data_IF_769432161915
#
_entry.id   IF_769432161915
#
_cell.length_a   1.000
_cell.length_b   1.000
_cell.length_c   1.000
_cell.angle_alpha   90.00
_cell.angle_beta   90.00
_cell.angle_gamma   90.00
#
_symmetry.space_group_name_H-M   'P 1'
#
loop_
_entity.id
_entity.type
_entity.pdbx_description
1 polymer ?
#
# COMPACT_ATOMS: atom_id res chain seq x y z
N UNK A 1 9.44 -15.99 14.33
CA UNK A 1 8.10 -15.67 12.73
C UNK A 1 8.62 -16.18 11.84
N UNK A 2 7.61 -17.69 11.38
CA UNK A 2 7.74 -18.03 10.55
C UNK A 2 5.88 -18.06 9.73
N UNK A 3 5.94 -18.41 8.45
CA UNK A 3 4.44 -18.27 8.06
C UNK A 3 3.98 -19.88 8.13
N UNK A 4 2.53 -20.08 7.76
CA UNK A 4 1.54 -21.37 7.64
C UNK A 4 2.77 -22.18 7.09
N UNK A 5 3.06 -21.72 6.10
CA UNK A 5 4.08 -23.10 5.63
C UNK A 5 5.48 -23.90 6.34
N UNK A 6 5.45 -22.64 7.57
CA UNK A 6 6.74 -23.26 8.62
C UNK A 6 7.96 -22.52 7.79
N UNK A 7 8.25 -21.64 6.71
CA UNK A 7 9.11 -20.81 6.58
C UNK A 7 9.30 -19.84 7.03
N UNK A 8 10.51 -18.80 7.24
CA UNK A 8 10.75 -17.79 7.92
C UNK A 8 10.52 -16.74 7.15
N UNK A 9 10.33 -15.68 7.60
CA UNK A 9 9.76 -13.91 6.75
C UNK A 9 11.03 -13.59 6.29
N UNK A 10 12.17 -13.80 7.27
CA UNK A 10 13.01 -13.06 6.21
C UNK A 10 13.58 -12.91 4.85
N UNK A 11 13.22 -11.80 4.22
CA UNK A 11 13.95 -12.20 2.43
C UNK A 11 12.72 -12.77 1.64
N UNK A 12 10.91 -12.82 2.26
CA UNK A 12 9.79 -12.99 1.79
C UNK A 12 9.09 -11.63 1.93
N UNK A 13 9.49 -10.98 2.86
CA UNK A 13 8.56 -9.42 2.82
C UNK A 13 8.87 -8.00 2.28
N UNK A 14 8.40 -7.38 1.53
CA UNK A 14 8.64 -5.87 1.12
C UNK A 14 7.70 -5.00 2.24
N UNK A 15 8.31 -4.17 2.29
CA UNK A 15 7.89 -3.34 3.46
C UNK A 15 7.93 -1.26 2.90
N UNK A 16 6.40 -1.06 3.00
CA UNK A 16 6.32 0.39 2.55
C UNK A 16 6.04 1.43 4.11
N UNK A 17 7.07 1.93 4.41
CA UNK A 17 6.45 3.06 5.70
C UNK A 17 6.00 3.82 5.44
N UNK A 18 5.08 4.43 6.03
CA UNK A 18 4.30 5.83 6.35
C UNK A 18 5.26 6.91 5.17
N UNK A 19 6.62 7.12 5.80
CA UNK A 19 7.46 7.79 5.57
C UNK A 19 7.74 7.25 3.90
N UNK A 20 7.95 8.46 2.96
CA UNK A 20 8.83 7.55 1.86
C UNK A 20 10.18 6.89 1.96
N UNK A 21 10.93 7.33 2.72
CA UNK A 21 12.40 6.54 3.15
C UNK A 21 12.92 6.74 1.79
N UNK A 22 13.06 7.71 0.81
CA UNK A 22 13.63 7.58 -0.41
C UNK A 22 15.24 7.95 -0.42
N UNK A 23 16.13 7.38 -1.05
CA UNK A 23 17.33 8.26 -0.94
C UNK A 23 17.56 9.51 -1.45
N UNK A 24 18.31 10.04 -0.65
CA UNK A 24 17.83 11.84 -1.79
C UNK A 24 19.02 11.77 -2.97
N UNK A 25 19.91 11.24 -2.71
CA UNK A 25 20.93 10.99 -3.93
C UNK A 25 21.03 10.14 -4.78
N UNK A 26 20.13 9.37 -4.82
CA UNK A 26 19.30 8.65 -6.08
C UNK A 26 18.07 9.16 -6.84
N UNK A 27 18.36 8.44 -7.92
CA UNK A 27 17.37 9.20 -9.35
C UNK A 27 15.52 8.43 -8.92
N UNK A 28 14.65 8.91 -9.06
CA UNK A 28 13.65 7.75 -8.96
C UNK A 28 13.82 6.31 -9.92
N UNK A 29 14.38 6.03 -10.91
CA UNK A 29 14.81 4.34 -11.19
C UNK A 29 15.83 3.92 -10.52
N UNK A 30 16.81 4.46 -9.93
CA UNK A 30 17.49 3.86 -8.67
C UNK A 30 17.42 4.10 -7.67
N UNK A 31 16.05 4.54 -6.76
CA UNK A 31 15.31 4.52 -6.04
C UNK A 31 14.43 3.31 -5.55
N UNK A 32 13.92 2.64 -6.83
CA UNK A 32 12.48 1.81 -7.21
C UNK A 32 13.71 0.60 -7.24
N UNK A 33 14.98 0.72 -7.78
CA UNK A 33 15.85 -0.99 -8.17
C UNK A 33 16.91 -1.08 -6.91
N UNK A 34 16.55 -0.09 -6.04
CA UNK A 34 17.66 -0.15 -4.49
C UNK A 34 17.68 -1.75 -3.72
N UNK A 35 16.72 -2.55 -3.75
CA UNK A 35 16.78 -3.76 -3.44
C UNK A 35 17.44 -4.49 -3.95
N UNK A 36 16.85 -4.74 -5.17
CA UNK A 36 17.81 -5.41 -5.78
C UNK A 36 19.61 -5.12 -5.94
N UNK A 37 19.94 -4.35 -5.75
CA UNK A 37 21.55 -4.10 -5.34
C UNK A 37 21.61 -3.73 -4.59
N UNK A 38 21.21 -3.88 -3.54
CA UNK A 38 21.39 -3.98 -1.95
C UNK A 38 21.84 -5.80 -1.67
N UNK A 39 21.12 -6.56 -2.37
CA UNK A 39 21.17 -8.10 -2.44
C UNK A 39 21.89 -8.53 -3.52
N UNK A 40 22.61 -7.32 -4.46
CA UNK A 40 23.52 -7.73 -5.17
C UNK A 40 23.32 -8.62 -6.32
N UNK A 41 21.78 -8.45 -6.76
CA UNK A 41 21.43 -8.67 -7.81
C UNK A 41 21.38 -7.56 -9.47
N UNK A 42 21.25 -7.91 -10.41
CA UNK A 42 21.26 -7.20 -11.69
C UNK A 42 19.62 -6.47 -11.43
N UNK A 43 19.56 -5.49 -11.28
CA UNK A 43 18.84 -3.77 -11.12
C UNK A 43 17.62 -4.92 -12.36
N UNK A 44 16.46 -4.99 -12.65
CA UNK A 44 15.77 -5.17 -13.57
C UNK A 44 15.24 -3.52 -13.71
N UNK A 45 15.91 -2.79 -15.02
CA UNK A 45 15.74 -1.45 -15.64
C UNK A 45 14.38 -1.38 -15.94
N UNK A 46 14.14 -2.16 -16.90
CA UNK A 46 12.78 -2.40 -17.91
C UNK A 46 11.24 -2.41 -17.18
N UNK A 47 11.78 -3.24 -16.06
CA UNK A 47 10.58 -3.37 -15.14
C UNK A 47 9.62 -2.42 -13.90
N UNK A 48 11.37 -1.65 -13.79
CA UNK A 48 11.18 -0.47 -13.28
C UNK A 48 10.96 0.74 -13.86
N UNK A 49 11.39 1.14 -15.17
CA UNK A 49 10.44 2.50 -16.07
C UNK A 49 9.46 1.79 -16.22
N UNK A 50 8.53 0.42 -16.34
CA UNK A 50 7.32 0.35 -16.36
C UNK A 50 6.12 0.89 -15.33
N UNK A 51 7.10 0.09 -14.23
CA UNK A 51 6.18 0.58 -12.97
C UNK A 51 6.56 2.24 -12.56
N UNK A 52 7.50 2.98 -12.94
CA UNK A 52 7.75 4.15 -12.99
C UNK A 52 6.35 5.13 -13.76
N UNK A 53 6.07 4.16 -15.00
CA UNK A 53 4.77 5.08 -15.83
C UNK A 53 3.57 4.50 -15.17
N UNK A 54 3.94 3.32 -14.65
CA UNK A 54 2.13 3.01 -14.30
C UNK A 54 1.43 3.78 -12.80
N UNK A 55 2.41 4.04 -12.43
CA UNK A 55 2.75 5.46 -11.24
C UNK A 55 2.40 6.72 -11.56
N UNK A 56 2.41 7.18 -12.59
CA UNK A 56 2.54 8.40 -13.37
C UNK A 56 3.98 9.06 -13.62
N UNK A 57 5.03 8.22 -13.18
CA UNK A 57 5.91 8.96 -12.97
C UNK A 57 7.52 8.66 -13.82
N UNK A 58 6.89 8.67 -15.44
CA UNK A 58 7.52 7.75 -16.23
C UNK A 58 8.46 8.55 -17.16
N UNK A 59 8.05 10.53 -17.02
CA UNK A 59 9.09 11.32 -17.56
C UNK A 59 9.67 11.86 -16.20
N UNK A 60 9.65 11.36 -14.93
CA UNK A 60 10.55 11.66 -13.77
C UNK A 60 11.47 10.53 -13.48
N UNK A 61 11.78 9.85 -14.28
CA UNK A 61 12.26 8.94 -13.48
C UNK A 61 13.67 8.87 -13.29
N UNK A 62 14.29 9.60 -13.53
CA UNK A 62 15.57 10.58 -13.74
C UNK A 62 15.99 11.46 -12.49
N UNK A 63 14.91 12.35 -11.87
CA UNK A 63 14.61 13.39 -11.22
C UNK A 63 14.92 12.64 -9.55
N UNK A 64 15.51 13.39 -9.13
CA UNK A 64 15.84 13.61 -7.27
C UNK A 64 14.48 13.40 -6.49
N UNK A 65 14.67 12.80 -5.68
CA UNK A 65 13.21 13.21 -4.56
C UNK A 65 13.58 14.26 -4.03
N UNK A 66 14.29 15.32 -4.32
CA UNK A 66 13.58 16.44 -4.02
C UNK A 66 13.56 17.65 -4.72
N UNK A 67 13.25 17.00 -6.07
CA UNK A 67 12.13 17.76 -6.97
C UNK A 67 11.18 17.78 -7.04
N UNK A 68 10.92 16.43 -6.56
CA UNK A 68 9.26 15.62 -6.68
C UNK A 68 8.40 16.36 -5.22
N UNK A 69 7.28 16.54 -5.31
CA UNK A 69 6.31 16.67 -4.68
C UNK A 69 5.55 15.72 -3.59
N UNK A 70 5.24 15.82 -2.66
CA UNK A 70 4.82 15.35 -1.58
C UNK A 70 4.53 13.77 -1.93
N UNK A 71 2.90 13.81 -3.15
CA UNK A 71 2.68 13.22 -3.54
C UNK A 71 3.41 11.71 -4.56
N UNK A 72 4.09 12.83 -5.41
CA UNK A 72 5.22 12.37 -6.43
C UNK A 72 6.07 11.55 -5.90
N UNK A 73 6.74 11.87 -4.25
CA UNK A 73 7.51 10.66 -3.59
C UNK A 73 7.07 9.51 -2.92
N UNK A 74 5.44 9.67 -2.64
CA UNK A 74 4.82 8.92 -2.39
C UNK A 74 4.41 7.25 -3.74
N UNK A 75 4.42 8.35 -4.54
CA UNK A 75 4.23 7.09 -5.81
C UNK A 75 5.52 6.72 -6.05
N UNK A 76 6.60 6.75 -5.83
CA UNK A 76 7.81 6.70 -5.71
C UNK A 76 8.33 5.47 -5.45
N UNK A 77 7.59 5.65 -3.96
CA UNK A 77 8.09 4.97 -2.85
C UNK A 77 7.04 3.86 -2.82
N UNK A 78 5.92 3.77 -3.54
CA UNK A 78 4.97 2.66 -4.16
C UNK A 78 5.90 1.83 -4.93
N UNK A 79 6.19 2.55 -6.30
CA UNK A 79 6.99 1.96 -7.12
C UNK A 79 7.94 1.09 -7.00
N UNK A 80 8.72 1.58 -5.52
CA UNK A 80 9.93 0.75 -4.86
C UNK A 80 9.32 -0.48 -4.46
N UNK A 81 8.23 -0.56 -3.61
CA UNK A 81 7.62 -1.65 -2.81
C UNK A 81 7.32 -2.52 -3.96
N UNK A 82 6.26 -2.46 -4.99
CA UNK A 82 6.12 -2.83 -5.87
C UNK A 82 7.04 -4.14 -6.64
N UNK A 83 8.50 -3.16 -6.79
CA UNK A 83 9.07 -3.83 -6.99
C UNK A 83 10.00 -4.97 -6.79
N UNK A 84 9.72 -5.13 -5.64
CA UNK A 84 10.06 -6.00 -4.80
C UNK A 84 9.79 -7.41 -5.00
N UNK A 85 8.59 -7.41 -5.63
CA UNK A 85 8.03 -8.81 -5.76
C UNK A 85 7.92 -9.89 -4.95
N UNK A 86 7.61 -9.27 -3.20
CA UNK A 86 7.49 -10.80 -2.31
C UNK A 86 5.98 -11.04 -2.36
N UNK A 87 5.85 -12.14 -1.72
CA UNK A 87 4.89 -12.88 -1.27
C UNK A 87 4.67 -12.63 -0.08
N UNK A 88 4.79 -11.20 0.66
CA UNK A 88 4.29 -10.62 1.86
C UNK A 88 4.52 -9.27 1.70
N UNK A 89 3.50 -8.37 1.60
CA UNK A 89 4.14 -6.71 1.25
C UNK A 89 2.46 -6.01 2.63
N UNK A 90 3.78 -5.23 3.48
CA UNK A 90 3.27 -4.79 4.26
C UNK A 90 3.63 -3.35 4.21
N UNK A 91 1.73 -2.82 4.40
CA UNK A 91 1.65 -0.95 3.67
C UNK A 91 1.46 -0.59 5.14
N UNK A 92 2.14 0.96 5.62
CA UNK A 92 1.66 2.10 6.63
C UNK A 92 1.72 2.97 5.46
N UNK A 93 0.00 3.45 5.81
CA UNK A 93 -0.61 4.72 5.10
C UNK A 93 -0.01 4.65 3.94
N UNK A 94 -0.22 4.19 2.66
CA UNK A 94 0.33 3.67 1.39
C UNK A 94 0.13 5.29 0.54
N UNK A 95 -1.50 5.34 1.41
CA UNK A 95 -2.26 6.70 -0.17
C UNK A 95 -2.72 7.53 0.44
N UNK A 96 -2.08 7.97 1.86
CA UNK A 96 -2.44 9.27 2.74
C UNK A 96 -2.31 10.44 2.17
N UNK A 97 -0.90 10.25 1.58
CA UNK A 97 -0.65 12.30 0.64
C UNK A 97 -1.20 12.23 -0.61
N UNK A 98 -2.18 11.81 -0.99
CA UNK A 98 -2.65 11.59 -2.56
C UNK A 98 -3.63 12.26 -2.62
N UNK A 99 -3.85 12.69 -3.81
CA UNK A 99 -5.70 13.42 -3.87
C UNK A 99 -6.24 12.21 -4.09
N UNK A 100 -7.62 12.75 -4.27
CA UNK A 100 -8.73 11.49 -4.31
C UNK A 100 -8.50 10.73 -5.94
N UNK A 101 -8.12 11.28 -7.19
CA UNK A 101 -8.27 10.74 -8.12
C UNK A 101 -6.82 10.15 -8.39
N UNK A 102 -5.57 10.66 -7.57
CA UNK A 102 -4.59 9.68 -8.15
C UNK A 102 -4.62 8.20 -6.76
N UNK A 103 -5.18 8.91 -5.64
CA UNK A 103 -5.61 7.67 -4.71
C UNK A 103 -6.34 6.29 -5.22
N UNK A 104 -7.31 6.40 -6.08
CA UNK A 104 -8.08 5.59 -6.52
C UNK A 104 -7.69 4.86 -7.31
N UNK A 105 -6.63 5.52 -8.31
CA UNK A 105 -5.92 4.56 -9.66
C UNK A 105 -4.56 3.99 -9.08
N UNK A 106 -4.01 4.50 -7.81
CA UNK A 106 -3.14 3.66 -7.45
C UNK A 106 -3.66 2.82 -6.45
N UNK A 107 -4.59 2.86 -5.90
CA UNK A 107 -5.39 1.48 -5.28
C UNK A 107 -5.62 0.43 -6.08
N UNK A 108 -6.27 0.93 -7.28
CA UNK A 108 -6.16 0.01 -8.08
C UNK A 108 -5.20 -0.96 -8.92
N UNK A 109 -4.62 0.14 -9.37
CA UNK A 109 -2.83 -0.34 -9.53
C UNK A 109 -2.42 -1.57 -8.31
N UNK A 110 -2.55 -1.27 -7.39
CA UNK A 110 -1.88 -1.95 -6.31
C UNK A 110 -2.58 -3.29 -6.02
N UNK A 111 -4.09 -2.96 -6.45
CA UNK A 111 -4.84 -4.50 -6.20
C UNK A 111 -4.88 -5.20 -6.81
N UNK A 112 -4.41 -4.74 -8.48
CA UNK A 112 -4.36 -5.45 -9.39
C UNK A 112 -2.60 -6.26 -8.90
N UNK A 113 -1.71 -5.43 -9.06
CA UNK A 113 -0.07 -6.06 -9.11
C UNK A 113 -0.15 -6.89 -7.62
N UNK A 114 -0.87 -6.74 -6.70
CA UNK A 114 -0.62 -7.88 -5.38
C UNK A 114 -1.61 -8.66 -4.98
N UNK A 115 -2.57 -9.03 -6.20
CA UNK A 115 -3.93 -9.73 -6.30
C UNK A 115 -3.17 -11.39 -5.57
N UNK A 116 -2.34 -11.78 -5.98
CA UNK A 116 -1.36 -13.07 -5.66
C UNK A 116 -1.02 -12.79 -4.37
N UNK A 117 -0.88 -11.66 -3.93
CA UNK A 117 0.28 -11.71 -2.46
C UNK A 117 -0.84 -11.20 -0.82
N UNK A 118 -0.21 -11.90 -0.06
CA UNK A 118 -0.75 -11.69 1.32
C UNK A 118 -0.12 -9.98 1.68
N UNK A 119 -1.28 -9.28 1.47
CA UNK A 119 -0.88 -8.17 2.06
C UNK A 119 -1.73 -7.78 3.53
N UNK A 120 -0.54 -7.12 4.52
CA UNK A 120 -1.40 -6.51 5.69
C UNK A 120 -0.96 -4.88 5.04
N UNK A 121 -2.19 -4.45 4.71
CA UNK A 121 -2.65 -2.70 4.98
C UNK A 121 -3.03 -2.01 6.17
N UNK A 122 -1.78 -1.35 6.96
CA UNK A 122 -2.37 0.01 7.91
C UNK A 122 -2.63 1.01 7.27
N UNK A 123 -4.28 1.39 7.48
CA UNK A 123 -4.65 2.75 7.04
C UNK A 123 -5.87 3.24 8.60
N UNK A 124 -6.10 4.39 8.43
CA UNK A 124 -7.08 5.26 9.03
C UNK A 124 -8.01 5.73 8.38
N UNK A 125 -8.29 5.41 7.11
CA UNK A 125 -9.62 5.82 5.65
C UNK A 125 -10.24 4.11 6.05
N UNK A 126 -11.47 4.47 6.22
CA UNK A 126 -12.45 3.31 6.34
C UNK A 126 -12.77 2.91 4.79
N UNK A 127 -12.87 3.89 4.00
CA UNK A 127 -12.95 4.02 2.56
C UNK A 127 -12.08 2.89 2.00
N UNK A 128 -10.95 3.15 2.32
CA UNK A 128 -9.95 2.47 1.50
C UNK A 128 -9.78 0.66 2.44
N UNK A 129 -9.81 1.22 3.58
CA UNK A 129 -9.78 -0.48 3.88
C UNK A 129 -11.03 -1.07 3.79
N UNK A 130 -12.20 -0.32 3.26
CA UNK A 130 -13.28 -1.41 2.62
C UNK A 130 -13.20 -1.45 0.96
N UNK A 131 -12.49 -0.70 0.39
CA UNK A 131 -11.82 -0.80 -0.98
C UNK A 131 -11.07 -2.39 -1.49
N UNK A 132 -10.16 -1.50 -0.53
CA UNK A 132 -8.83 -2.88 -0.31
C UNK A 132 -8.54 -4.14 0.18
N UNK A 133 -9.50 -4.20 1.51
CA UNK A 133 -9.40 -5.18 2.72
C UNK A 133 -10.21 -6.56 2.39
N UNK A 134 -9.90 -7.49 1.65
CA UNK A 134 -10.59 -8.55 2.33
C UNK A 134 -11.16 -9.08 3.59
N UNK A 135 -10.21 -9.11 4.61
CA UNK A 135 -10.64 -9.20 6.04
C UNK A 135 -10.23 -7.43 7.00
N UNK A 136 -11.04 -7.02 7.28
CA UNK A 136 -10.89 -5.14 8.47
C UNK A 136 -10.58 -6.05 9.56
N UNK A 137 -9.85 -5.27 10.21
CA UNK A 137 -9.78 -5.97 12.06
C UNK A 137 -8.93 -3.82 11.71
N UNK A 138 -10.45 -3.70 13.30
CA UNK A 138 -10.27 -2.61 14.35
C UNK A 138 -9.05 -2.84 14.75
N UNK A 139 -8.53 -1.68 15.69
CA UNK A 139 -7.53 -1.81 16.76
C UNK A 139 -8.19 -0.73 17.68
N UNK A 140 -8.37 -1.08 19.05
CA UNK A 140 -8.69 -0.24 19.64
C UNK A 140 -8.58 -0.56 21.04
N UNK A 141 -8.79 0.62 22.38
CA UNK A 141 -8.34 -0.22 23.23
C UNK A 141 -6.58 0.47 23.89
N UNK A 142 -6.61 0.14 25.47
CA UNK A 142 -5.56 0.31 25.69
C UNK A 142 -5.24 -0.67 26.99
N UNK A 143 -4.45 -1.44 27.05
CA UNK A 143 -3.57 -1.81 25.77
C UNK A 143 -4.37 -2.06 24.56
N UNK A 144 -3.93 -1.90 22.89
CA UNK A 144 -4.41 -2.20 21.72
C UNK A 144 -4.66 -3.34 21.87
N UNK A 145 -6.01 -3.73 21.21
CA UNK A 145 -6.38 -4.85 20.93
C UNK A 145 -7.10 -5.21 19.29
N UNK A 146 -6.85 -6.22 18.85
CA UNK A 146 -7.65 -5.97 17.72
C UNK A 146 -8.66 -6.84 17.76
N UNK A 147 -9.98 -5.94 17.37
CA UNK A 147 -11.44 -6.73 17.20
C UNK A 147 -11.86 -7.38 16.23
N UNK A 148 -12.88 -8.19 16.52
CA UNK A 148 -13.59 -9.30 15.19
C UNK A 148 -13.10 -8.71 13.76
N UNK A 149 -12.96 -9.94 13.14
CA UNK A 149 -12.76 -9.15 11.31
C UNK A 149 -14.03 -8.82 10.95
N UNK A 150 -14.10 -7.69 9.98
CA UNK A 150 -15.17 -7.35 8.81
C UNK A 150 -14.56 -8.31 8.14
N UNK A 151 -15.52 -8.51 7.10
CA UNK A 151 -15.53 -9.09 5.66
C UNK A 151 -16.17 -8.71 4.63
N UNK A 152 -16.54 -7.75 4.21
CA UNK A 152 -17.17 -6.70 3.07
C UNK A 152 -17.47 -7.50 2.16
N UNK A 153 -18.17 -8.00 1.21
CA UNK A 153 -18.61 -8.74 0.29
C UNK A 153 -18.49 -8.40 -1.56
N UNK A 154 -17.82 -9.16 -1.90
CA UNK A 154 -17.39 -9.22 -2.91
C UNK A 154 -15.70 -8.80 -3.36
N UNK A 155 -15.11 -8.85 -4.45
CA UNK A 155 -13.34 -8.90 -3.86
C UNK A 155 -13.31 -7.48 -4.27
N UNK A 156 -11.74 -7.28 -3.92
CA UNK A 156 -11.58 -5.91 -3.99
C UNK A 156 -10.69 -5.99 -5.35
N UNK A 157 -10.56 -4.76 -6.05
CA UNK A 157 -10.47 -3.43 -5.66
C UNK A 157 -12.20 -3.20 -5.62
N UNK A 158 -12.94 -2.68 -4.69
CA UNK A 158 -14.47 -2.51 -4.71
C UNK A 158 -14.58 -0.79 -5.30
N UNK A 159 -16.12 -0.78 -6.06
CA UNK A 159 -16.73 0.63 -6.20
C UNK A 159 -16.49 1.41 -5.10
N UNK A 160 -15.80 2.42 -4.98
CA UNK A 160 -15.96 3.63 -4.01
C UNK A 160 -17.59 4.07 -3.28
N UNK A 161 -18.53 4.31 -4.71
CA UNK A 161 -19.48 4.73 -4.26
C UNK A 161 -20.62 3.25 -4.19
N UNK A 162 -20.20 2.53 -4.49
CA UNK A 162 -20.71 1.19 -3.56
C UNK A 162 -20.50 0.80 -2.39
N UNK A 163 -19.68 0.92 -1.91
CA UNK A 163 -18.41 1.01 -0.32
C UNK A 163 -19.38 2.14 0.29
N UNK A 164 -19.24 3.55 0.11
CA UNK A 164 -19.89 4.47 0.52
C UNK A 164 -21.00 4.01 0.97
N UNK A 165 -22.18 3.33 0.46
CA UNK A 165 -23.43 3.27 0.78
C UNK A 165 -23.41 1.72 1.47
N UNK A 166 -22.84 0.92 1.59
CA UNK A 166 -22.47 -0.08 2.01
C UNK A 166 -23.32 -0.69 3.56
N UNK A 167 -23.53 -1.21 4.00
CA UNK A 167 -24.00 -1.71 5.34
C UNK A 167 -22.43 -2.11 6.09
N UNK A 168 -21.61 -2.46 5.52
CA UNK A 168 -20.14 -2.56 6.28
C UNK A 168 -19.68 -1.28 6.16
N UNK A 169 -19.59 -0.31 5.63
CA UNK A 169 -18.86 1.44 6.05
C UNK A 169 -19.72 1.81 7.08
N UNK A 170 -20.90 1.35 7.47
CA UNK A 170 -21.83 1.70 8.31
C UNK A 170 -21.57 1.16 9.93
N UNK A 171 -21.28 -0.18 9.70
CA UNK A 171 -20.65 -1.17 10.58
C UNK A 171 -19.25 -1.03 11.38
N UNK A 172 -18.26 -0.57 10.02
CA UNK A 172 -16.70 -0.17 10.64
C UNK A 172 -17.09 1.32 10.82
N UNK A 173 -17.46 1.69 10.91
CA UNK A 173 -17.74 3.03 11.25
C UNK A 173 -18.30 3.35 12.52
N UNK A 174 -19.28 2.42 12.67
CA UNK A 174 -20.14 2.29 14.36
C UNK A 174 -18.57 1.59 15.34
N UNK A 175 -17.96 0.80 14.94
CA UNK A 175 -16.80 0.05 15.59
C UNK A 175 -15.56 0.84 15.73
N UNK A 176 -15.76 2.05 15.16
CA UNK A 176 -14.71 3.15 14.86
C UNK A 176 -15.03 4.19 16.31
N UNK A 177 -15.98 4.29 16.16
CA UNK A 177 -17.32 5.06 17.96
C UNK A 177 -17.38 6.14 16.78
N UNK A 178 -17.48 6.46 15.37
CA UNK A 178 -17.97 7.36 14.58
C UNK A 178 -19.79 7.55 13.68
N UNK A 179 -20.29 7.79 15.12
CA UNK A 179 -21.66 7.70 15.20
C UNK A 179 -22.50 7.59 16.07
N UNK A 180 -21.89 7.13 17.44
CA UNK A 180 -22.88 7.28 18.89
C UNK A 180 -22.52 8.53 19.37
N UNK A 181 -23.62 9.64 18.85
CA UNK A 181 -24.08 10.35 19.92
C UNK A 181 -24.80 9.71 21.28
N UNK A 182 -24.26 10.55 22.32
CA UNK A 182 -24.77 9.98 23.86
C UNK A 182 -25.72 9.68 23.73
#
# INVERSE_FOLDING_TARGET
MSCDDGRPLAGRTAYMDQRDLLLPWLSGRDNVTLGARLRGETPDRKRADELLARVGLGDRRDDRPATLSGGMRQRLALARTLMEDRPIVLMDEPFSSLDVLTRLLLQDLAAELLAERTVLLVTHDPMEALRLGHRIFVMSGSPALLGAPLEPAGAPPRDAAQVSRSDAYRDLLARLGVGGSP
#
